data_IF_315540354221
#
_entry.id   IF_315540354221
#
_cell.length_a   1.000
_cell.length_b   1.000
_cell.length_c   1.000
_cell.angle_alpha   90.00
_cell.angle_beta   90.00
_cell.angle_gamma   90.00
#
_symmetry.space_group_name_H-M   'P 1'
#
loop_
_entity.id
_entity.type
_entity.pdbx_description
1 polymer ?
#
# COMPACT_ATOMS: atom_id res chain seq x y z
N UNK A 1 14.93 -51.73 25.50
CA UNK A 1 15.37 -50.52 25.11
C UNK A 1 14.67 -50.08 24.27
N UNK A 2 13.31 -50.15 23.23
CA UNK A 2 12.23 -49.71 22.88
C UNK A 2 11.05 -48.77 23.83
N UNK A 3 10.71 -48.76 25.03
CA UNK A 3 9.78 -48.28 25.95
C UNK A 3 10.63 -46.82 26.34
N UNK A 4 11.76 -46.90 26.76
CA UNK A 4 12.73 -45.78 27.40
C UNK A 4 12.81 -44.32 26.20
N UNK A 5 13.27 -45.03 24.73
CA UNK A 5 12.92 -44.32 23.70
C UNK A 5 11.65 -43.56 23.52
N UNK A 6 10.42 -43.86 23.84
CA UNK A 6 8.86 -43.64 23.17
C UNK A 6 8.80 -42.60 24.69
N UNK A 7 9.19 -42.54 25.79
CA UNK A 7 8.92 -41.73 27.00
C UNK A 7 10.17 -40.59 26.63
N UNK A 8 11.22 -40.39 26.13
CA UNK A 8 12.04 -39.37 25.49
C UNK A 8 11.23 -38.72 24.43
N UNK A 9 10.76 -39.47 23.32
CA UNK A 9 9.98 -38.86 22.44
C UNK A 9 8.88 -37.96 23.07
N UNK A 10 7.96 -38.00 23.71
CA UNK A 10 6.87 -38.31 24.23
C UNK A 10 7.23 -36.43 25.49
N UNK A 11 8.01 -36.52 25.92
CA UNK A 11 8.97 -35.64 26.69
C UNK A 11 9.33 -34.40 25.80
N UNK A 12 10.09 -34.90 24.48
CA UNK A 12 10.52 -33.76 23.40
C UNK A 12 9.18 -33.19 22.75
N UNK A 13 7.77 -34.10 22.68
CA UNK A 13 6.78 -33.14 22.45
C UNK A 13 6.40 -32.01 23.07
N UNK A 14 6.41 -32.84 24.36
CA UNK A 14 5.18 -32.08 25.60
C UNK A 14 5.83 -30.75 25.87
N UNK A 15 7.56 -31.23 25.04
CA UNK A 15 8.34 -29.49 25.10
C UNK A 15 8.44 -28.41 24.33
N UNK A 16 7.86 -29.24 23.03
CA UNK A 16 8.12 -28.24 21.19
C UNK A 16 6.73 -28.00 21.58
N UNK A 17 5.51 -28.84 22.43
CA UNK A 17 4.31 -28.14 22.07
C UNK A 17 3.63 -27.09 23.42
N UNK A 18 4.64 -27.09 24.21
CA UNK A 18 5.02 -25.81 25.81
C UNK A 18 5.55 -24.98 25.18
N UNK A 19 6.49 -24.78 23.92
CA UNK A 19 7.62 -23.88 23.18
C UNK A 19 6.05 -23.23 22.34
N UNK A 20 5.77 -23.79 21.45
CA UNK A 20 4.33 -23.35 20.29
C UNK A 20 3.33 -22.98 21.05
N UNK A 21 2.90 -23.48 22.19
CA UNK A 21 2.07 -22.76 23.39
C UNK A 21 2.56 -21.31 23.65
N UNK A 22 3.41 -21.31 24.57
CA UNK A 22 3.91 -19.65 24.56
C UNK A 22 4.52 -19.20 23.63
N UNK A 23 4.82 -19.42 22.37
CA UNK A 23 5.43 -18.36 21.25
C UNK A 23 3.77 -17.74 20.58
N UNK A 24 2.54 -18.82 20.13
CA UNK A 24 1.73 -18.99 20.38
C UNK A 24 0.54 -17.49 21.60
N UNK A 25 0.98 -17.68 22.42
CA UNK A 25 0.77 -16.67 23.39
C UNK A 25 1.27 -15.38 23.73
N UNK A 26 2.61 -15.44 23.13
CA UNK A 26 3.31 -14.38 22.81
C UNK A 26 3.19 -13.70 21.69
N UNK A 27 2.65 -14.23 20.28
CA UNK A 27 2.38 -13.37 19.42
C UNK A 27 1.07 -12.77 19.53
N UNK A 28 -0.07 -13.48 20.14
CA UNK A 28 -1.17 -12.87 20.76
C UNK A 28 -1.08 -11.15 21.28
N UNK A 29 -0.35 -11.57 22.53
CA UNK A 29 0.11 -10.08 22.66
C UNK A 29 0.60 -9.37 22.12
N UNK A 30 1.27 -9.17 21.25
CA UNK A 30 2.23 -8.51 20.11
C UNK A 30 1.00 -7.81 19.01
N UNK A 31 0.22 -9.09 18.81
CA UNK A 31 -0.74 -8.67 17.66
C UNK A 31 -2.11 -7.56 18.54
N UNK A 32 -2.19 -7.28 19.92
CA UNK A 32 -3.29 -6.95 20.60
C UNK A 32 -2.57 -5.20 21.21
N UNK A 33 -2.94 -4.48 20.28
CA UNK A 33 -2.27 -2.95 20.26
C UNK A 33 -2.65 -2.60 21.49
N UNK A 34 -3.50 -2.74 22.11
CA UNK A 34 -3.60 -2.44 23.45
C UNK A 34 -2.93 -2.82 24.64
N UNK A 35 -2.95 -4.10 24.48
CA UNK A 35 -2.10 -4.98 25.79
C UNK A 35 -0.35 -4.41 25.53
N UNK A 36 0.07 -4.31 24.19
CA UNK A 36 1.10 -3.62 23.58
C UNK A 36 1.51 -2.13 24.51
N UNK A 37 0.67 -1.40 24.00
CA UNK A 37 0.73 0.21 24.57
C UNK A 37 0.47 0.08 26.33
N UNK A 38 -0.73 -0.51 26.94
CA UNK A 38 -1.05 -0.45 27.98
C UNK A 38 -1.40 -2.03 28.95
N UNK A 39 -0.24 -2.45 28.94
CA UNK A 39 -0.19 -4.03 29.28
C UNK A 39 -0.11 -4.20 31.43
N UNK A 40 -1.15 -4.11 32.09
CA UNK A 40 -1.49 -4.33 33.52
C UNK A 40 -2.18 -5.02 33.82
N UNK A 41 -1.77 -6.12 34.73
CA UNK A 41 -1.74 -7.15 35.44
C UNK A 41 -2.99 -6.99 36.76
N UNK A 42 -4.21 -6.57 36.44
CA UNK A 42 -4.96 -5.97 37.47
C UNK A 42 -5.14 -6.99 38.92
N UNK A 43 -4.97 -8.30 38.70
CA UNK A 43 -5.44 -9.65 39.71
C UNK A 43 -4.18 -9.43 40.28
N UNK A 44 -2.62 -9.25 39.68
CA UNK A 44 -1.35 -9.33 40.45
C UNK A 44 -1.54 -7.72 41.31
N UNK A 45 -1.97 -6.78 40.98
CA UNK A 45 -2.40 -5.73 41.54
C UNK A 45 -3.13 -5.50 42.79
N UNK A 46 -4.47 -6.49 42.32
CA UNK A 46 -5.14 -5.97 43.54
C UNK A 46 -4.69 -6.95 44.74
N UNK A 47 -4.04 -8.17 44.42
CA UNK A 47 -3.39 -8.94 45.17
C UNK A 47 -2.20 -7.92 46.12
N UNK A 48 -1.19 -7.31 45.49
CA UNK A 48 -0.61 -6.20 46.08
C UNK A 48 -0.88 -5.68 46.90
N UNK A 49 -2.29 -4.99 46.84
CA UNK A 49 -2.52 -3.81 47.33
C UNK A 49 -3.35 -4.62 48.74
N UNK A 50 -3.91 -5.72 48.45
CA UNK A 50 -4.52 -6.46 49.99
C UNK A 50 -3.26 -6.94 50.46
N UNK A 51 -2.29 -7.61 50.25
CA UNK A 51 -0.99 -7.92 50.78
C UNK A 51 -0.69 -6.87 51.65
N UNK A 52 -0.34 -5.69 51.09
CA UNK A 52 0.12 -4.38 51.70
C UNK A 52 -0.70 -3.68 52.67
N UNK A 53 -2.34 -3.37 52.12
CA UNK A 53 -2.56 -3.78 53.27
C UNK A 53 -2.99 -4.31 55.07
N UNK A 54 -3.08 -5.68 54.58
CA UNK A 54 -2.92 -6.61 55.56
C UNK A 54 -1.59 -6.25 56.52
N UNK A 55 -0.32 -6.12 55.25
CA UNK A 55 0.95 -5.87 56.62
C UNK A 55 0.45 -4.45 57.59
N UNK A 56 0.42 -3.69 56.67
CA UNK A 56 -0.15 -2.30 57.48
C UNK A 56 -1.20 -2.14 58.76
N UNK A 57 -2.51 -3.07 58.89
CA UNK A 57 -3.09 -3.69 60.01
C UNK A 57 -2.35 -4.40 60.62
N UNK A 58 -1.51 -5.51 60.52
CA UNK A 58 -0.70 -6.27 61.16
C UNK A 58 0.04 -5.45 62.11
N UNK A 59 1.01 -4.50 61.08
CA UNK A 59 2.03 -3.41 62.40
C UNK A 59 1.30 -2.16 62.88
N UNK A 60 -0.01 -1.75 62.84
CA UNK A 60 -0.79 -1.21 63.75
C UNK A 60 -1.24 -2.05 64.86
N UNK A 61 -1.83 -3.19 64.55
CA UNK A 61 -1.91 -3.77 65.58
C UNK A 61 -0.40 -4.05 66.86
N UNK A 62 0.60 -4.25 66.48
CA UNK A 62 1.85 -4.54 67.17
C UNK A 62 2.28 -3.55 67.91
N UNK A 63 2.01 -2.07 67.06
CA UNK A 63 2.04 -0.81 67.77
C UNK A 63 1.40 -0.60 68.53
N UNK A 64 -0.15 -1.30 68.36
CA UNK A 64 -0.87 -1.03 69.66
C UNK A 64 -0.51 -1.93 70.90
N UNK A 65 -0.38 -2.89 70.74
CA UNK A 65 -0.17 -3.87 71.66
C UNK A 65 0.89 -3.07 72.44
N UNK A 66 2.63 -3.30 71.63
CA UNK A 66 3.47 -2.64 72.26
C UNK A 66 3.26 -1.47 73.26
N UNK A 67 2.37 -0.62 72.51
CA UNK A 67 1.96 0.25 73.52
C UNK A 67 1.02 0.41 74.35
N UNK A 68 0.40 -0.76 74.87
CA UNK A 68 0.02 -0.59 75.87
C UNK A 68 0.41 -1.59 76.65
N UNK A 69 1.09 -2.83 76.55
CA UNK A 69 2.53 -3.14 77.21
C UNK A 69 3.25 -2.01 77.85
N UNK A 70 4.13 -0.46 77.55
CA UNK A 70 4.95 0.40 77.84
C UNK A 70 3.71 1.06 78.72
N UNK A 71 2.69 1.30 78.84
CA UNK A 71 1.59 1.25 79.57
C UNK A 71 1.97 1.01 80.92
N UNK A 72 1.78 -0.10 80.90
CA UNK A 72 1.74 -1.18 81.94
C UNK A 72 3.10 -1.26 82.62
N UNK A 73 4.61 -1.24 81.67
CA UNK A 73 5.41 -1.36 82.72
C UNK A 73 5.61 -0.20 83.40
N UNK A 74 5.16 0.96 82.94
CA UNK A 74 4.97 2.36 83.57
C UNK A 74 4.48 2.55 84.75
N UNK A 75 2.87 1.83 85.00
CA UNK A 75 2.66 1.86 86.00
C UNK A 75 3.12 1.40 87.18
N UNK A 76 3.55 -0.28 86.96
CA UNK A 76 4.40 -0.56 87.71
C UNK A 76 5.50 -0.17 88.17
N UNK A 77 6.65 0.43 87.64
CA UNK A 77 7.58 1.56 87.72
C UNK A 77 7.03 2.82 89.04
N UNK A 78 5.87 3.20 88.75
CA UNK A 78 5.64 4.13 89.48
C UNK A 78 5.19 4.02 90.22
N UNK A 79 4.30 2.62 90.68
CA UNK A 79 4.03 2.30 92.01
C UNK A 79 5.50 1.51 92.78
N UNK A 80 6.67 0.99 92.16
CA UNK A 80 7.57 0.57 92.49
C UNK A 80 8.54 1.47 93.10
N UNK A 81 8.61 2.81 92.39
CA UNK A 81 9.16 4.08 93.15
C UNK A 81 8.22 4.83 94.14
N UNK A 82 7.08 4.93 94.23
CA UNK A 82 6.06 5.57 94.95
C UNK A 82 6.51 4.57 96.57
N UNK A 83 6.53 2.87 96.29
CA UNK A 83 6.72 2.51 97.93
C UNK A 83 8.08 2.54 97.92
N UNK A 84 9.22 2.60 97.51
CA UNK A 84 10.47 2.97 97.57
C UNK A 84 10.42 3.88 98.33
N UNK A 85 9.98 5.17 97.98
CA UNK A 85 10.06 7.02 98.65
C UNK A 85 9.40 6.53 99.79
N UNK A 86 8.16 5.93 100.20
CA UNK A 86 7.78 5.75 101.59
C UNK A 86 8.70 4.76 102.24
N UNK A 87 9.36 3.57 101.96
CA UNK A 87 9.75 3.17 102.78
C UNK A 87 11.32 4.11 103.34
N UNK A 88 12.05 4.74 102.42
CA UNK A 88 12.68 5.58 102.87
C UNK A 88 12.01 6.53 103.26
N UNK A 89 11.10 7.22 103.61
CA UNK A 89 10.72 8.14 104.57
C UNK A 89 9.98 7.35 105.96
N UNK A 90 10.05 6.35 105.83
CA UNK A 90 9.42 5.46 106.86
C UNK A 90 10.64 5.44 108.06
N UNK A 91 11.60 4.56 106.86
CA UNK A 91 13.13 4.52 107.48
C UNK A 91 14.06 5.83 108.11
N UNK A 92 14.21 7.04 107.57
CA UNK A 92 14.35 8.40 107.52
C UNK A 92 13.33 8.43 109.22
N UNK A 93 12.49 8.87 109.13
CA UNK A 93 11.64 8.93 110.67
C UNK A 93 12.14 8.20 111.49
N UNK A 94 12.24 6.97 111.22
CA UNK A 94 12.24 5.89 112.39
C UNK A 94 13.72 6.54 112.92
N UNK A 95 14.87 6.26 112.03
CA UNK A 95 15.79 6.86 112.27
C UNK A 95 16.15 8.38 113.05
N UNK A 96 15.28 9.22 113.11
CA UNK A 96 15.14 10.03 113.78
C UNK A 96 14.90 10.13 114.90
N UNK A 97 13.51 9.39 115.10
CA UNK A 97 13.33 8.84 116.57
C UNK A 97 14.31 8.35 117.12
N UNK A 98 14.85 7.23 116.62
CA UNK A 98 16.04 6.79 117.48
C UNK A 98 17.14 7.89 117.57
N UNK A 99 17.31 8.14 116.87
CA UNK A 99 18.45 9.44 117.33
C UNK A 99 18.05 10.65 118.32
N UNK A 100 16.73 11.08 118.23
CA UNK A 100 16.44 11.71 119.51
C UNK A 100 16.23 11.15 120.95
N UNK A 101 16.05 9.56 120.88
CA UNK A 101 15.85 8.47 121.55
C UNK A 101 17.52 8.97 122.69
N UNK A 102 18.31 8.20 121.65
CA UNK A 102 19.62 8.18 121.98
C UNK A 102 20.48 9.75 122.53
N UNK A 103 20.21 10.48 121.90
CA UNK A 103 20.31 12.36 122.37
C UNK A 103 19.93 12.44 124.19
N UNK A 104 18.92 12.14 124.01
CA UNK A 104 18.33 12.37 125.68
C UNK A 104 19.09 11.32 126.85
N UNK A 105 20.03 10.56 126.01
CA UNK A 105 20.79 9.47 127.09
C UNK A 105 21.78 10.27 127.68
N UNK A 106 22.23 10.20 129.17
CA UNK A 106 23.25 10.63 129.82
C UNK A 106 24.52 10.34 129.09
N UNK A 107 25.16 11.54 128.23
CA UNK A 107 26.51 10.96 127.85
C UNK A 107 27.64 10.88 128.77
N UNK A 108 28.20 9.68 128.93
CA UNK A 108 29.44 9.17 129.83
C UNK A 108 29.96 10.64 130.32
N UNK A 109 30.00 10.67 131.67
CA UNK A 109 31.14 11.38 132.34
C UNK A 109 32.04 11.45 132.41
N UNK A 110 32.50 10.68 131.46
CA UNK A 110 34.56 9.92 131.46
C UNK A 110 35.51 11.66 131.03
N UNK A 111 35.95 12.06 131.94
CA UNK A 111 36.94 13.16 132.32
C UNK A 111 37.43 13.64 130.47
N UNK A 112 37.03 14.31 129.77
CA UNK A 112 38.01 14.27 128.72
C UNK A 112 39.19 14.97 128.55
N UNK A 113 40.10 13.59 128.13
CA UNK A 113 40.90 13.35 127.23
C UNK A 113 42.55 13.84 127.68
N UNK A 114 42.84 13.00 128.05
CA UNK A 114 44.80 12.72 127.78
C UNK A 114 45.20 13.54 126.30
N UNK A 115 46.44 14.27 126.56
CA UNK A 115 46.90 14.44 125.13
C UNK A 115 46.89 13.43 124.43
N UNK A 116 46.44 14.52 123.18
CA UNK A 116 45.97 13.84 121.58
C UNK A 116 47.14 12.36 121.51
N UNK A 117 46.90 11.26 121.30
CA UNK A 117 47.86 10.11 120.75
C UNK A 117 48.02 10.55 119.12
N UNK A 118 49.41 10.18 119.11
CA UNK A 118 49.98 10.45 118.29
C UNK A 118 49.76 8.58 117.41
N UNK A 119 48.70 8.42 116.03
CA UNK A 119 48.65 7.17 115.71
C UNK A 119 49.89 7.16 114.58
N UNK A 120 50.84 7.92 114.68
CA UNK A 120 52.37 7.01 113.83
C UNK A 120 53.30 6.65 114.98
N UNK A 121 52.75 6.85 116.12
CA UNK A 121 54.02 6.15 117.41
C UNK A 121 53.80 5.21 118.01
N UNK A 122 52.16 4.96 117.80
CA UNK A 122 51.58 3.07 117.89
C UNK A 122 51.92 2.15 117.28
N UNK A 123 51.90 1.29 118.22
CA UNK A 123 52.19 -0.10 117.74
C UNK A 123 50.75 -0.82 117.15
N UNK A 124 50.78 -1.47 115.92
CA UNK A 124 49.91 -2.05 115.14
C UNK A 124 48.75 -2.74 116.12
N UNK A 125 49.03 -3.16 117.29
CA UNK A 125 48.28 -4.05 118.55
C UNK A 125 47.65 -3.00 119.03
N UNK A 126 47.49 -1.41 119.19
CA UNK A 126 46.69 -0.41 119.80
C UNK A 126 45.54 -0.51 119.13
N UNK A 127 45.27 -0.42 118.15
CA UNK A 127 43.78 0.03 117.35
C UNK A 127 44.24 1.70 116.70
N UNK A 128 44.62 1.88 117.03
CA UNK A 128 44.78 3.42 116.98
C UNK A 128 45.52 4.25 115.18
N UNK A 129 45.66 2.66 114.64
CA UNK A 129 46.62 3.19 113.11
C UNK A 129 45.57 1.99 112.57
N UNK A 130 45.08 2.45 111.39
CA UNK A 130 44.79 1.02 110.32
C UNK A 130 44.98 1.33 108.63
N UNK A 131 45.22 0.44 108.30
CA UNK A 131 46.26 0.44 106.81
C UNK A 131 45.32 0.86 105.79
N UNK A 132 44.01 0.35 105.82
CA UNK A 132 42.89 1.33 105.07
C UNK A 132 42.25 2.45 105.15
N UNK A 133 43.09 2.94 105.96
CA UNK A 133 42.72 4.43 106.68
C UNK A 133 43.93 5.20 105.64
N UNK A 134 43.33 5.57 104.63
CA UNK A 134 44.37 6.16 103.77
C UNK A 134 44.10 7.68 103.62
N UNK A 135 45.16 8.21 104.88
CA UNK A 135 45.40 9.57 104.96
C UNK A 135 45.43 10.54 103.58
N UNK A 136 46.42 10.10 102.94
CA UNK A 136 46.68 10.65 101.58
C UNK A 136 45.31 10.75 100.38
N UNK A 137 43.99 10.25 100.74
CA UNK A 137 42.74 10.29 100.11
C UNK A 137 42.80 11.40 98.89
N UNK A 138 42.81 12.37 99.46
CA UNK A 138 42.34 13.00 98.68
C UNK A 138 43.32 14.49 97.85
N UNK A 139 44.52 13.80 98.42
CA UNK A 139 45.82 13.93 97.15
C UNK A 139 45.77 13.07 95.97
N UNK A 140 45.26 11.59 96.23
CA UNK A 140 45.50 10.49 95.47
C UNK A 140 44.50 11.27 94.27
N UNK A 141 42.85 11.68 95.14
CA UNK A 141 41.77 11.98 93.98
C UNK A 141 42.47 12.90 93.32
N UNK A 142 43.28 13.96 93.97
CA UNK A 142 43.35 15.22 93.38
C UNK A 142 44.16 15.30 91.95
N UNK A 143 45.26 14.26 92.11
CA UNK A 143 46.28 13.84 91.02
C UNK A 143 45.25 12.46 89.99
N UNK A 144 44.28 11.92 90.24
CA UNK A 144 43.99 11.53 89.12
C UNK A 144 42.64 11.96 88.82
N UNK A 145 41.95 12.96 89.24
CA UNK A 145 41.26 13.82 88.52
C UNK A 145 42.37 14.60 87.42
N UNK A 146 43.18 15.11 87.99
CA UNK A 146 44.42 15.95 87.05
C UNK A 146 44.83 15.42 85.58
N UNK A 147 45.21 13.90 86.14
CA UNK A 147 45.36 12.92 85.16
C UNK A 147 43.94 12.32 84.00
N UNK A 148 42.88 11.73 84.32
CA UNK A 148 41.21 12.21 84.07
C UNK A 148 41.23 13.96 82.86
N UNK A 149 41.54 14.89 83.33
CA UNK A 149 40.97 16.14 82.99
C UNK A 149 42.39 15.51 81.41
N UNK A 150 43.63 15.56 81.90
CA UNK A 150 44.70 15.87 81.09
C UNK A 150 44.21 14.70 79.43
N UNK A 151 44.12 13.39 80.23
CA UNK A 151 44.14 12.41 79.11
C UNK A 151 42.43 13.04 77.87
N UNK A 152 41.46 12.97 78.98
CA UNK A 152 40.19 14.18 78.49
C UNK A 152 40.72 14.65 77.46
N UNK A 153 41.16 15.81 77.55
CA UNK A 153 41.80 17.28 76.89
C UNK A 153 42.27 16.49 75.45
N UNK A 154 43.49 15.48 75.72
CA UNK A 154 44.30 15.14 74.58
C UNK A 154 43.30 14.39 73.34
N UNK A 155 42.51 13.70 74.02
CA UNK A 155 41.39 12.61 73.38
C UNK A 155 40.50 13.97 72.66
N UNK A 156 39.99 14.93 72.98
CA UNK A 156 39.07 16.12 72.67
C UNK A 156 40.02 16.62 71.53
N UNK A 157 40.83 17.01 71.86
CA UNK A 157 41.88 17.44 70.60
C UNK A 157 42.56 16.61 69.29
N UNK A 158 42.86 15.08 69.67
CA UNK A 158 42.79 14.45 68.57
C UNK A 158 41.74 14.46 67.65
N UNK A 159 40.67 14.26 68.92
CA UNK A 159 39.29 13.69 67.63
C UNK A 159 39.07 15.24 67.20
N UNK A 160 39.24 16.22 67.67
CA UNK A 160 39.45 17.60 66.98
C UNK A 160 40.28 17.76 65.20
N UNK A 161 41.37 17.59 65.73
CA UNK A 161 42.24 17.43 64.79
C UNK A 161 42.39 16.00 63.79
N UNK A 162 41.58 15.22 63.94
CA UNK A 162 40.90 14.52 63.29
C UNK A 162 39.93 14.10 62.11
N UNK A 163 39.07 15.02 62.77
CA UNK A 163 37.64 15.51 62.53
C UNK A 163 37.83 16.73 61.23
N UNK A 164 38.93 17.56 61.94
CA UNK A 164 39.46 18.92 60.64
C UNK A 164 40.33 18.25 59.34
N UNK A 165 40.79 17.18 59.45
CA UNK A 165 41.43 16.55 58.54
C UNK A 165 40.83 16.10 57.49
N UNK A 166 39.82 14.96 57.97
CA UNK A 166 38.82 14.54 57.42
C UNK A 166 37.71 15.70 56.31
N UNK A 167 37.49 16.35 57.26
CA UNK A 167 37.21 17.55 56.77
C UNK A 167 37.72 18.59 55.15
N UNK A 168 39.16 18.77 55.92
CA UNK A 168 40.13 19.45 54.50
C UNK A 168 40.48 18.39 53.19
N UNK A 169 40.43 17.20 53.37
CA UNK A 169 40.33 15.91 52.49
C UNK A 169 39.05 15.64 51.85
N UNK A 170 37.81 15.89 52.19
CA UNK A 170 36.84 15.83 51.64
C UNK A 170 36.35 17.42 50.93
N UNK A 171 37.00 18.42 51.19
CA UNK A 171 37.14 19.86 50.21
C UNK A 171 37.78 19.28 49.72
N UNK A 172 39.29 18.87 49.33
CA UNK A 172 40.46 19.01 48.39
C UNK A 172 39.68 17.64 47.47
N UNK A 173 39.06 16.48 47.57
CA UNK A 173 37.98 16.15 46.86
C UNK A 173 36.84 16.64 46.02
N UNK A 174 35.77 17.02 46.91
CA UNK A 174 35.13 17.95 45.93
C UNK A 174 35.70 18.98 45.06
N UNK A 175 36.80 19.92 45.34
CA UNK A 175 37.24 20.41 43.98
C UNK A 175 38.29 19.62 43.25
N UNK A 176 38.67 18.52 43.33
CA UNK A 176 38.65 18.08 42.07
C UNK A 176 37.86 17.09 41.15
N UNK A 177 36.64 16.67 42.06
CA UNK A 177 35.66 16.26 41.24
C UNK A 177 34.78 17.63 40.29
N UNK A 178 35.17 18.63 41.05
CA UNK A 178 34.70 19.91 40.29
C UNK A 178 35.80 19.93 38.98
N UNK A 179 36.95 20.43 38.98
CA UNK A 179 37.67 20.15 38.04
C UNK A 179 37.66 19.35 37.21
N UNK A 180 37.53 18.00 37.33
CA UNK A 180 37.01 17.09 36.31
C UNK A 180 35.66 17.11 35.36
N UNK A 181 34.73 17.40 36.63
CA UNK A 181 33.06 17.77 35.58
C UNK A 181 33.59 19.11 35.15
N UNK A 182 34.30 20.46 35.02
CA UNK A 182 35.07 21.25 33.94
C UNK A 182 35.75 20.87 32.75
N UNK A 183 36.71 20.10 33.03
CA UNK A 183 36.93 19.38 31.92
C UNK A 183 35.99 18.70 30.93
N UNK A 184 35.24 17.90 31.51
CA UNK A 184 34.63 17.02 30.96
C UNK A 184 33.40 17.96 30.31
N UNK A 185 32.76 18.69 30.80
CA UNK A 185 32.42 19.99 30.28
C UNK A 185 32.68 20.71 28.98
N UNK A 186 33.79 20.89 29.04
CA UNK A 186 34.67 21.71 27.90
C UNK A 186 35.18 20.66 26.85
N UNK A 187 35.26 19.11 27.23
CA UNK A 187 35.48 18.56 26.30
C UNK A 187 33.99 17.90 24.86
N UNK A 188 33.02 18.36 25.91
CA UNK A 188 31.63 17.42 25.50
C UNK A 188 31.23 18.61 24.80
N UNK A 189 31.68 20.00 24.79
CA UNK A 189 31.06 21.12 23.83
C UNK A 189 32.59 21.13 22.89
N UNK A 190 33.16 21.05 22.76
CA UNK A 190 34.39 21.13 21.93
C UNK A 190 33.86 20.18 20.50
N UNK A 191 33.89 18.76 21.52
CA UNK A 191 33.13 17.59 20.60
C UNK A 191 31.70 17.78 19.57
N UNK A 192 31.07 18.77 20.80
CA UNK A 192 30.12 18.80 20.01
C UNK A 192 29.62 19.97 18.74
N UNK A 193 31.00 21.16 19.03
CA UNK A 193 31.32 22.17 18.43
C UNK A 193 31.74 21.49 16.74
N UNK A 194 33.04 20.42 16.62
CA UNK A 194 33.69 19.34 15.92
C UNK A 194 32.03 19.06 15.05
N UNK A 195 31.47 17.75 15.68
CA UNK A 195 30.06 17.03 15.40
C UNK A 195 29.15 18.22 14.14
N UNK A 196 29.12 19.70 14.95
CA UNK A 196 28.44 20.75 14.20
C UNK A 196 28.84 21.51 12.70
N UNK A 197 30.28 21.47 12.78
CA UNK A 197 30.97 21.69 12.26
C UNK A 197 31.13 20.91 11.00
N UNK A 198 31.01 19.36 11.16
CA UNK A 198 31.58 18.38 10.41
C UNK A 198 29.99 18.54 9.76
N UNK A 199 28.92 18.33 10.19
CA UNK A 199 27.62 18.75 9.67
C UNK A 199 27.41 19.35 8.38
N UNK A 200 27.84 20.68 9.04
CA UNK A 200 27.60 21.87 8.04
C UNK A 200 28.40 21.61 7.26
N UNK A 201 29.61 21.44 6.78
CA UNK A 201 30.17 20.68 5.63
C UNK A 201 30.18 19.45 5.04
N UNK A 202 29.56 18.52 5.21
CA UNK A 202 28.65 17.41 4.73
C UNK A 202 27.26 17.41 4.10
N UNK A 203 26.69 18.74 4.21
CA UNK A 203 25.68 19.79 3.93
C UNK A 203 26.18 20.48 2.70
N UNK A 204 26.96 21.05 2.87
CA UNK A 204 27.20 21.68 1.99
C UNK A 204 27.91 21.41 0.72
N UNK A 205 28.57 19.89 0.64
CA UNK A 205 29.07 19.07 -0.09
C UNK A 205 28.18 18.51 -1.28
N UNK A 206 26.74 17.96 -0.13
CA UNK A 206 25.89 16.65 -0.98
C UNK A 206 25.10 18.66 -1.72
N UNK A 207 24.55 19.50 -0.83
CA UNK A 207 24.04 20.43 -1.92
C UNK A 207 24.72 20.71 -2.94
N UNK A 208 25.95 21.32 -2.66
CA UNK A 208 27.03 21.49 -3.86
C UNK A 208 27.06 20.16 -5.05
N UNK A 209 26.65 18.50 -5.05
CA UNK A 209 26.12 17.44 -5.44
C UNK A 209 24.91 17.72 -5.75
N UNK A 210 24.21 17.83 -5.73
CA UNK A 210 22.91 17.83 -5.63
C UNK A 210 22.59 19.02 -7.37
N UNK A 211 23.41 20.13 -7.07
CA UNK A 211 23.49 21.32 -8.08
C UNK A 211 23.88 20.63 -9.19
N UNK A 212 25.04 19.74 -9.01
CA UNK A 212 26.12 19.55 -10.34
C UNK A 212 25.05 18.09 -10.41
N UNK A 213 24.43 17.19 -10.33
CA UNK A 213 23.61 16.21 -10.64
C UNK A 213 22.37 17.05 -11.27
N UNK A 214 22.05 17.97 -10.87
CA UNK A 214 20.53 18.63 -11.61
C UNK A 214 21.20 19.41 -12.62
N UNK A 215 22.42 20.26 -12.61
CA UNK A 215 23.07 20.35 -13.84
C UNK A 215 23.33 19.35 -15.25
N UNK A 216 23.74 18.45 -14.74
CA UNK A 216 24.20 17.16 -15.44
C UNK A 216 23.11 16.80 -15.91
N UNK A 217 21.60 16.56 -15.40
CA UNK A 217 20.26 16.39 -15.75
C UNK A 217 19.90 16.90 -16.76
N UNK A 218 19.95 18.39 -16.58
CA UNK A 218 19.06 19.33 -17.78
C UNK A 218 20.07 19.15 -18.85
N UNK A 219 21.33 19.48 -18.97
CA UNK A 219 22.21 19.09 -19.89
C UNK A 219 21.81 17.75 -21.05
N UNK A 220 21.45 16.59 -20.32
CA UNK A 220 20.97 15.50 -20.69
C UNK A 220 20.11 15.62 -21.09
N UNK A 221 19.02 15.77 -20.85
CA UNK A 221 17.35 16.24 -20.91
C UNK A 221 17.29 17.59 -22.35
N UNK A 222 18.57 18.60 -22.12
CA UNK A 222 18.16 19.32 -23.72
C UNK A 222 18.97 18.38 -24.80
N UNK A 223 19.92 17.61 -24.58
CA UNK A 223 20.45 16.87 -25.49
C UNK A 223 19.27 15.84 -26.16
N UNK A 224 18.57 15.11 -24.93
CA UNK A 224 17.86 13.79 -25.67
C UNK A 224 16.37 14.98 -26.58
N UNK A 225 16.03 15.96 -25.84
CA UNK A 225 15.47 16.75 -26.44
C UNK A 225 15.84 16.95 -27.75
N UNK A 226 16.59 17.51 -28.29
CA UNK A 226 17.70 17.94 -29.38
C UNK A 226 17.97 16.47 -30.76
N UNK A 227 17.90 15.43 -29.89
CA UNK A 227 18.15 13.96 -30.68
C UNK A 227 16.48 13.68 -31.07
N UNK A 228 15.54 13.84 -30.37
CA UNK A 228 14.55 13.73 -30.29
C UNK A 228 13.45 14.74 -31.44
N UNK A 229 14.42 15.57 -31.28
CA UNK A 229 13.70 16.48 -32.44
C UNK A 229 14.07 16.40 -33.55
N UNK A 230 15.55 15.90 -34.03
CA UNK A 230 16.61 15.25 -35.31
C UNK A 230 15.58 14.11 -35.42
N UNK A 231 15.86 13.40 -34.38
CA UNK A 231 14.74 11.89 -35.18
C UNK A 231 13.79 12.10 -35.93
N UNK A 232 13.32 13.21 -34.74
CA UNK A 232 11.49 13.08 -35.65
C UNK A 232 10.77 14.22 -37.45
N UNK A 233 12.40 14.95 -37.17
CA UNK A 233 12.55 15.22 -38.71
C UNK A 233 12.61 14.50 -39.52
N UNK A 234 13.19 13.36 -39.12
CA UNK A 234 14.69 12.52 -40.06
C UNK A 234 13.11 11.41 -40.55
N UNK A 235 12.41 10.74 -39.50
CA UNK A 235 11.24 10.26 -39.86
C UNK A 235 9.95 10.96 -40.60
N UNK A 236 9.61 12.74 -40.15
CA UNK A 236 9.14 13.22 -41.06
C UNK A 236 9.22 13.01 -42.35
N UNK A 237 10.72 13.21 -42.96
CA UNK A 237 11.34 13.20 -43.87
C UNK A 237 11.52 12.37 -44.78
N UNK A 238 11.19 11.24 -44.03
CA UNK A 238 11.32 9.71 -44.51
C UNK A 238 10.68 9.01 -45.78
N UNK A 239 10.99 8.76 -46.90
CA UNK A 239 10.77 8.45 -47.97
C UNK A 239 9.27 7.28 -47.89
N UNK A 240 9.72 6.75 -46.90
CA UNK A 240 8.31 5.85 -46.14
C UNK A 240 7.48 6.14 -45.74
N UNK A 241 7.59 6.98 -45.14
CA UNK A 241 6.46 8.41 -43.90
C UNK A 241 5.27 9.14 -45.16
N UNK A 242 6.25 9.42 -46.36
CA UNK A 242 5.69 10.14 -47.28
C UNK A 242 5.21 9.99 -48.04
N UNK A 243 5.22 8.15 -48.03
CA UNK A 243 4.78 7.60 -49.15
C UNK A 243 5.56 7.89 -50.84
N UNK A 244 6.95 8.20 -50.34
CA UNK A 244 7.36 9.31 -51.67
C UNK A 244 7.11 8.37 -53.04
N UNK A 245 6.96 8.18 -54.32
CA UNK A 245 6.73 7.66 -55.54
C UNK A 245 8.13 7.12 -56.42
N UNK A 246 8.92 8.10 -55.94
CA UNK A 246 10.25 8.43 -56.90
C UNK A 246 11.68 7.31 -56.27
N UNK A 247 10.76 6.69 -55.37
CA UNK A 247 11.21 5.11 -55.20
C UNK A 247 11.23 3.76 -55.55
N UNK A 248 9.74 4.05 -56.26
CA UNK A 248 9.25 3.10 -57.42
C UNK A 248 10.10 3.01 -58.30
N UNK A 249 10.42 4.33 -58.82
CA UNK A 249 11.39 4.15 -60.01
C UNK A 249 12.84 2.94 -60.54
N UNK A 250 12.35 2.61 -61.37
CA UNK A 250 13.78 1.57 -61.38
C UNK A 250 14.61 2.12 -61.94
N UNK A 251 15.66 1.95 -61.12
CA UNK A 251 17.35 2.32 -61.70
C UNK A 251 18.06 1.98 -63.03
N UNK A 252 17.27 1.06 -63.90
CA UNK A 252 17.77 0.43 -65.25
C UNK A 252 17.01 0.62 -66.40
N UNK A 253 15.93 1.75 -66.25
CA UNK A 253 15.61 2.27 -67.09
C UNK A 253 13.93 3.47 -66.40
N UNK A 254 13.66 4.78 -67.01
CA UNK A 254 12.54 5.72 -66.44
C UNK A 254 11.34 5.28 -66.63
N UNK A 255 11.04 4.24 -67.63
CA UNK A 255 9.34 3.74 -67.95
C UNK A 255 9.24 2.56 -67.30
N UNK A 256 10.14 1.35 -66.26
CA UNK A 256 10.04 0.89 -65.92
C UNK A 256 9.45 1.16 -64.16
N UNK A 257 8.82 0.32 -63.25
CA UNK A 257 8.23 0.61 -62.01
C UNK A 257 8.77 -0.94 -61.51
N UNK A 258 9.32 -0.31 -60.77
CA UNK A 258 9.77 -1.62 -59.31
C UNK A 258 8.54 -2.30 -58.68
N UNK A 259 8.85 -3.40 -59.06
CA UNK A 259 7.62 -4.23 -58.69
C UNK A 259 7.06 -4.02 -56.89
N UNK A 260 7.64 -3.83 -55.72
CA UNK A 260 8.19 -3.96 -55.09
C UNK A 260 7.72 -2.62 -54.17
N UNK A 261 7.98 -1.72 -54.96
CA UNK A 261 7.51 0.09 -54.29
C UNK A 261 6.67 0.33 -55.87
N UNK A 262 5.51 -0.25 -56.19
CA UNK A 262 4.07 0.03 -57.21
C UNK A 262 3.34 0.56 -56.43
N UNK A 263 2.88 2.03 -56.07
CA UNK A 263 1.82 2.65 -55.41
C UNK A 263 0.29 3.12 -56.58
N UNK A 264 0.26 2.13 -57.26
CA UNK A 264 -0.13 2.50 -58.33
C UNK A 264 -0.41 3.79 -58.96
N UNK A 265 -1.10 3.97 -59.78
CA UNK A 265 -0.67 4.84 -61.27
C UNK A 265 -0.92 6.29 -60.83
N UNK A 266 -0.30 7.46 -61.32
CA UNK A 266 -0.02 8.58 -60.98
C UNK A 266 -1.40 9.14 -61.69
N UNK A 267 -1.73 10.60 -60.99
CA UNK A 267 -3.13 11.44 -60.89
C UNK A 267 -2.93 11.70 -62.51
N UNK A 268 -1.93 11.82 -63.55
CA UNK A 268 -1.87 12.39 -64.94
C UNK A 268 -2.19 10.94 -65.82
N UNK A 269 -1.54 10.07 -65.73
CA UNK A 269 -1.99 8.57 -65.68
C UNK A 269 -3.13 8.24 -65.70
N UNK A 270 -3.75 8.36 -64.52
CA UNK A 270 -5.30 8.29 -64.80
C UNK A 270 -6.62 8.77 -65.40
N UNK A 271 -5.80 10.59 -65.49
CA UNK A 271 -6.60 11.30 -66.24
C UNK A 271 -6.27 10.94 -67.61
N UNK A 272 -5.39 10.58 -68.00
CA UNK A 272 -5.17 10.47 -69.45
C UNK A 272 -5.74 9.34 -69.77
N UNK A 273 -6.39 7.91 -69.14
CA UNK A 273 -7.44 6.82 -69.34
C UNK A 273 -8.75 7.09 -69.24
N UNK A 274 -9.10 8.05 -68.32
CA UNK A 274 -9.95 8.62 -68.28
C UNK A 274 -10.61 9.44 -69.91
N UNK A 275 -9.55 10.42 -69.94
CA UNK A 275 -9.66 10.86 -71.61
C UNK A 275 -10.03 10.18 -72.15
N UNK A 276 -9.16 8.90 -72.67
CA UNK A 276 -9.31 7.75 -73.72
C UNK A 276 -10.87 7.30 -73.35
N UNK A 277 -11.33 6.77 -72.00
CA UNK A 277 -12.54 6.33 -71.95
C UNK A 277 -13.86 7.08 -72.43
N UNK A 278 -13.59 8.19 -72.26
CA UNK A 278 -14.50 9.24 -72.90
C UNK A 278 -14.46 9.27 -74.65
N UNK A 279 -13.59 9.11 -74.87
CA UNK A 279 -13.01 8.95 -76.65
C UNK A 279 -13.75 7.87 -76.92
N UNK A 280 -13.56 6.37 -76.10
CA UNK A 280 -14.40 5.24 -76.76
C UNK A 280 -15.66 5.10 -76.20
N UNK A 281 -16.21 6.19 -75.24
CA UNK A 281 -17.78 6.10 -75.32
C UNK A 281 -18.25 6.79 -76.02
N UNK A 282 -17.72 7.97 -76.68
CA UNK A 282 -18.24 8.80 -77.77
C UNK A 282 -17.99 7.97 -79.21
N UNK A 283 -17.31 7.34 -79.06
CA UNK A 283 -17.24 6.36 -80.83
C UNK A 283 -18.42 5.05 -80.55
N UNK A 284 -18.36 4.48 -79.65
CA UNK A 284 -19.60 3.79 -79.62
C UNK A 284 -20.80 4.06 -79.38
N UNK A 285 -20.93 5.22 -78.86
CA UNK A 285 -22.20 6.39 -78.93
C UNK A 285 -22.24 6.75 -80.71
N UNK A 286 -21.50 6.92 -80.66
CA UNK A 286 -21.51 7.43 -82.69
C UNK A 286 -21.86 6.13 -83.49
N UNK A 287 -21.41 4.89 -83.27
CA UNK A 287 -21.62 3.32 -83.80
C UNK A 287 -22.51 2.95 -83.67
N UNK A 288 -23.10 3.15 -82.24
CA UNK A 288 -24.76 2.55 -81.91
C UNK A 288 -25.93 3.20 -83.06
N UNK A 289 -25.12 4.59 -83.22
CA UNK A 289 -26.25 5.89 -84.02
C UNK A 289 -26.53 5.45 -84.92
N UNK A 290 -25.13 5.42 -85.76
CA UNK A 290 -24.72 4.76 -87.51
C UNK A 290 -25.62 3.12 -87.37
N UNK A 291 -25.60 2.48 -86.49
CA UNK A 291 -26.29 1.27 -86.69
C UNK A 291 -27.97 1.51 -86.81
N UNK A 292 -27.84 2.25 -85.49
CA UNK A 292 -29.88 2.44 -85.86
C UNK A 292 -30.38 3.38 -87.05
N UNK A 293 -29.56 3.87 -87.79
CA UNK A 293 -29.98 4.87 -88.80
C UNK A 293 -30.02 3.66 -89.90
N UNK A 294 -28.82 2.89 -90.30
CA UNK A 294 -28.99 1.18 -91.19
C UNK A 294 -30.29 0.59 -90.79
N UNK A 295 -30.32 0.37 -89.29
CA UNK A 295 -31.69 -0.31 -88.96
C UNK A 295 -32.86 0.53 -89.73
N UNK A 296 -32.99 1.96 -89.27
CA UNK A 296 -34.04 2.48 -90.16
C UNK A 296 -34.27 2.60 -91.22
N UNK A 297 -33.08 3.07 -92.07
CA UNK A 297 -32.75 2.63 -93.78
C UNK A 297 -33.44 1.63 -94.13
N UNK A 298 -33.09 0.49 -93.69
CA UNK A 298 -33.58 -0.88 -93.99
C UNK A 298 -35.02 -1.40 -93.43
N UNK A 299 -35.58 -0.73 -92.68
CA UNK A 299 -36.84 -0.30 -92.31
C UNK A 299 -38.02 -0.05 -92.92
N UNK A 300 -37.24 1.27 -93.49
CA UNK A 300 -37.85 2.01 -94.91
C UNK A 300 -38.04 1.55 -96.02
N UNK A 301 -36.86 0.50 -96.54
CA UNK A 301 -36.82 -0.19 -97.79
C UNK A 301 -37.33 -1.27 -97.45
N UNK A 302 -37.95 -2.13 -96.42
CA UNK A 302 -38.81 -3.40 -96.09
C UNK A 302 -39.97 -2.64 -96.31
N UNK A 303 -40.18 -1.63 -95.74
CA UNK A 303 -41.80 -0.80 -96.13
C UNK A 303 -42.37 -0.95 -97.24
N UNK A 304 -41.40 -0.36 -97.74
CA UNK A 304 -40.90 0.11 -99.10
C UNK A 304 -41.33 -0.98 -100.45
N UNK A 305 -40.84 -1.77 -100.01
CA UNK A 305 -41.04 -3.23 -100.60
C UNK A 305 -42.47 -4.06 -100.59
N UNK A 306 -42.84 -3.79 -99.35
CA UNK A 306 -44.23 -4.27 -98.23
C UNK A 306 -44.98 -3.59 -99.69
N UNK A 307 -45.20 -2.46 -99.54
CA UNK A 307 -46.38 -1.50 -99.99
C UNK A 307 -46.41 -1.73 -101.64
N UNK A 308 -44.52 -2.02 -102.08
CA UNK A 308 -44.79 -2.41 -103.65
C UNK A 308 -45.51 -3.75 -103.56
N UNK A 309 -45.37 -4.67 -103.12
CA UNK A 309 -45.77 -6.34 -103.31
C UNK A 309 -47.59 -6.00 -102.89
N UNK A 310 -47.76 -5.68 -102.08
CA UNK A 310 -49.04 -5.35 -101.77
C UNK A 310 -49.94 -4.42 -103.29
N UNK A 311 -49.23 -3.31 -103.30
CA UNK A 311 -49.97 -3.29 -104.77
C UNK A 311 -50.44 -4.09 -106.00
N UNK A 312 -48.59 -4.91 -106.32
CA UNK A 312 -48.85 -5.71 -106.97
C UNK A 312 -49.80 -6.78 -107.25
N UNK A 313 -50.33 -7.30 -105.48
CA UNK A 313 -51.15 -8.57 -104.97
C UNK A 313 -52.69 -7.81 -105.58
N UNK A 314 -52.72 -6.72 -104.98
CA UNK A 314 -53.90 -6.22 -105.60
C UNK A 314 -54.44 -5.81 -106.95
N UNK A 315 -53.39 -5.29 -107.98
CA UNK A 315 -53.52 -5.58 -109.40
C UNK A 315 -53.71 -6.76 -109.76
N UNK A 316 -52.95 -7.90 -109.37
CA UNK A 316 -53.25 -9.05 -109.92
C UNK A 316 -54.38 -9.93 -109.61
N UNK A 317 -55.24 -9.20 -108.21
CA UNK A 317 -56.70 -9.79 -107.51
C UNK A 317 -57.53 -8.84 -108.58
N UNK A 318 -57.39 -7.72 -109.23
CA UNK A 318 -58.12 -7.05 -109.66
C UNK A 318 -58.22 -7.19 -111.44
N UNK A 319 -57.19 -8.06 -111.95
CA UNK A 319 -56.73 -9.02 -113.56
C UNK A 319 -57.34 -9.94 -112.89
N UNK A 320 -57.36 -10.94 -111.96
CA UNK A 320 -58.06 -12.00 -111.78
C UNK A 320 -59.55 -12.32 -111.71
N UNK A 321 -60.18 -10.59 -110.85
CA UNK A 321 -61.64 -10.65 -111.35
C UNK A 321 -61.84 -10.02 -112.64
N UNK A 322 -61.34 -9.00 -112.99
CA UNK A 322 -61.96 -9.02 -114.27
C UNK A 322 -61.68 -9.77 -115.47
N UNK A 323 -61.13 -10.75 -115.26
CA UNK A 323 -60.65 -12.55 -116.25
C UNK A 323 -62.30 -12.96 -115.74
N UNK A 324 -62.42 -12.84 -114.96
CA UNK A 324 -63.35 -14.16 -114.22
C UNK A 324 -64.71 -13.34 -114.66
N UNK A 325 -65.24 -12.10 -114.51
CA UNK A 325 -66.00 -11.11 -114.91
C UNK A 325 -66.34 -11.68 -116.29
N UNK A 326 -65.13 -11.55 -117.27
CA UNK A 326 -65.51 -11.41 -118.94
C UNK A 326 -65.80 -13.10 -119.55
N UNK A 327 -65.04 -14.17 -118.06
CA UNK A 327 -65.60 -15.79 -118.01
C UNK A 327 -66.65 -15.76 -118.30
N UNK A 328 -67.22 -15.17 -116.88
CA UNK A 328 -69.06 -14.90 -116.55
C UNK A 328 -69.53 -14.38 -117.82
N UNK A 329 -69.57 -13.41 -118.08
CA UNK A 329 -70.48 -12.94 -119.75
C UNK A 329 -70.45 -13.97 -120.83
N UNK A 330 -68.94 -14.61 -121.06
CA UNK A 330 -68.89 -15.71 -122.00
C UNK A 330 -69.73 -16.83 -121.62
N UNK A 331 -69.71 -17.15 -120.78
CA UNK A 331 -70.53 -18.28 -120.47
C UNK A 331 -71.91 -18.46 -120.51
N UNK A 332 -72.30 -16.96 -119.99
CA UNK A 332 -73.87 -16.47 -120.02
C UNK A 332 -74.08 -16.16 -121.62
N UNK A 333 -73.43 -15.86 -122.66
CA UNK A 333 -73.28 -15.83 -124.87
C UNK A 333 -72.95 -17.39 -124.83
N UNK A 334 -72.38 -18.26 -124.42
CA UNK A 334 -72.73 -19.90 -124.41
C UNK A 334 -73.88 -20.38 -124.09
N UNK A 335 -74.49 -20.20 -122.99
CA UNK A 335 -75.85 -20.68 -122.82
C UNK A 335 -76.65 -20.45 -123.70
N UNK A 336 -77.11 -18.80 -123.72
CA UNK A 336 -78.35 -18.10 -125.05
C UNK A 336 -77.83 -18.91 -126.28
N UNK A 337 -76.74 -18.79 -126.78
CA UNK A 337 -76.39 -19.60 -128.30
C UNK A 337 -76.93 -21.32 -128.42
N UNK A 338 -76.67 -22.05 -126.83
CA UNK A 338 -77.15 -23.12 -126.77
C UNK A 338 -78.59 -23.59 -126.41
N UNK A 339 -79.58 -22.53 -126.14
CA UNK A 339 -80.36 -22.44 -125.55
C UNK A 339 -81.43 -21.96 -127.22
N UNK A 340 -80.82 -21.34 -127.98
CA UNK A 340 -80.90 -21.12 -129.56
C UNK A 340 -80.88 -22.14 -130.17
N UNK A 341 -79.74 -22.60 -130.35
CA UNK A 341 -79.65 -24.13 -131.21
C UNK A 341 -80.52 -25.15 -130.67
N UNK A 342 -80.63 -25.41 -128.81
CA UNK A 342 -81.97 -26.53 -128.78
C UNK A 342 -83.18 -26.52 -129.50
N UNK A 343 -83.39 -25.07 -129.63
CA UNK A 343 -85.09 -24.49 -129.79
C UNK A 343 -84.99 -24.72 -131.96
N UNK A 344 -83.98 -24.36 -132.40
CA UNK A 344 -84.03 -24.70 -133.58
C UNK A 344 -83.96 -26.48 -133.92
N UNK A 345 -83.19 -27.15 -133.45
CA UNK A 345 -83.20 -28.30 -133.12
C UNK A 345 -84.53 -29.18 -133.02
N UNK A 346 -85.36 -28.87 -131.93
CA UNK A 346 -86.88 -29.67 -131.57
C UNK A 346 -87.86 -28.81 -132.87
N UNK A 347 -87.34 -27.50 -133.50
CA UNK A 347 -88.54 -27.40 -134.80
C UNK A 347 -88.20 -28.13 -136.30
N UNK A 348 -86.94 -28.70 -136.10
CA UNK A 348 -86.45 -29.33 -137.72
C UNK A 348 -86.69 -30.99 -136.97
N UNK A 349 -87.19 -31.65 -135.91
CA UNK A 349 -87.41 -32.89 -135.91
C UNK A 349 -88.74 -33.45 -136.79
N UNK A 350 -89.20 -32.72 -137.88
CA UNK A 350 -89.81 -33.76 -138.69
C UNK A 350 -89.57 -33.27 -140.24
N UNK A 351 -88.78 -33.63 -141.03
CA UNK A 351 -88.33 -32.99 -141.90
C UNK A 351 -89.45 -33.75 -143.40
N UNK A 352 -89.61 -33.05 -144.19
CA UNK A 352 -90.73 -33.30 -145.27
C UNK A 352 -90.31 -34.27 -146.88
N UNK A 353 -91.22 -34.84 -147.42
CA UNK A 353 -90.50 -35.39 -148.12
C UNK A 353 -90.74 -34.63 -149.54
N UNK A 354 -89.72 -34.58 -150.41
CA UNK A 354 -90.02 -33.67 -151.79
C UNK A 354 -89.98 -34.54 -153.02
N UNK A 355 -90.24 -33.58 -154.09
CA UNK A 355 -90.83 -34.26 -155.36
C UNK A 355 -89.87 -34.67 -156.39
N UNK A 356 -88.78 -35.21 -155.59
CA UNK A 356 -87.69 -36.09 -156.64
C UNK A 356 -87.55 -37.48 -156.05
N UNK A 357 -88.39 -38.11 -155.25
CA UNK A 357 -88.62 -39.35 -154.46
C UNK A 357 -89.38 -40.24 -155.26
N UNK A 358 -90.30 -39.31 -155.99
CA UNK A 358 -90.93 -40.61 -157.03
C UNK A 358 -90.51 -40.48 -158.48
N UNK A 359 -89.26 -39.76 -158.86
CA UNK A 359 -88.60 -40.21 -160.23
C UNK A 359 -87.99 -41.29 -160.51
N UNK A 360 -87.54 -42.19 -159.27
CA UNK A 360 -87.28 -43.16 -159.06
C UNK A 360 -87.85 -44.45 -159.66
N UNK A 361 -89.30 -44.30 -159.94
CA UNK A 361 -90.06 -45.22 -160.05
C UNK A 361 -90.62 -45.33 -161.68
N UNK A 362 -90.14 -46.85 -162.25
CA UNK A 362 -90.50 -47.02 -163.60
C UNK A 362 -89.74 -46.32 -164.77
N UNK A 363 -88.17 -45.87 -164.70
CA UNK A 363 -87.74 -44.96 -165.55
C UNK A 363 -87.40 -46.02 -166.41
N UNK A 364 -87.00 -47.50 -167.00
CA UNK A 364 -87.02 -48.40 -168.09
C UNK A 364 -87.89 -49.49 -168.28
N UNK A 365 -87.98 -49.21 -169.69
CA UNK A 365 -88.82 -50.09 -170.25
C UNK A 365 -87.81 -51.28 -171.16
N UNK A 366 -87.43 -52.19 -169.88
CA UNK A 366 -87.08 -53.72 -170.39
C UNK A 366 -87.36 -54.63 -169.41
#
# INVERSE_FOLDING_TARGET
MVMLKQSSLDKEEARINAMRARAQARTQRFLNARERTLGVDKAALDRQVEEKRLAKLAEKQANADQFAYDQQVLRILESNEAESRAAKMAEMNALREDLLAKAQEPKNTCEKMGTPINPDDCSFAAGQRFAGEDQSKDVRIRQQQAQMRQWTRQQVAEKQARSAEVVEEGMRFHQYLSAVDQMRAEMEEAEAARVKAEKRMVRAMNEARANEVAERKAKDKALEDELNEMELKHVMESPFINEETDFGKSAQSDYRVRPDHFKGYSSDQVKYIFQENDVVVAEHKKAKQEEKDVDAAWGRHQDAVSYMMEQNYQAQKAQRDYMNKLQAEDIAKQRLVQAEKKAQAEKDRFGSVDGGFFKGFGSSCR
#
